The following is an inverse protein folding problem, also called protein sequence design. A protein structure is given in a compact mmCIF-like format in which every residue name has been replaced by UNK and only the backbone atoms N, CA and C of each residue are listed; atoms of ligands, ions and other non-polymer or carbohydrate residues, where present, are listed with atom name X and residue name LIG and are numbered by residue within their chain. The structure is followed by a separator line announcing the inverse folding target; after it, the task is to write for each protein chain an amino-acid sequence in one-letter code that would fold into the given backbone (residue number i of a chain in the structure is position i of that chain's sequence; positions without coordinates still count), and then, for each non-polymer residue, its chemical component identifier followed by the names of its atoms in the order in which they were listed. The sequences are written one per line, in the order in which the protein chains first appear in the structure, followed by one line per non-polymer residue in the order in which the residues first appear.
data_IF_891605380809
#
_entry.id   IF_891605380809
#
_cell.length_a   1.000
_cell.length_b   1.000
_cell.length_c   1.000
_cell.angle_alpha   90.00
_cell.angle_beta   90.00
_cell.angle_gamma   90.00
#
_symmetry.space_group_name_H-M   'P 1'
#
loop_
_entity.id
_entity.type
_entity.pdbx_description
1 polymer ?
#
# COMPACT_ATOMS: atom_id res chain seq x y z
N UNK A 1 11.35 0.95 -4.07
CA UNK A 1 11.50 0.59 -2.92
C UNK A 1 9.88 0.44 -2.57
N UNK A 2 9.99 -0.99 -1.89
CA UNK A 2 8.80 -1.90 -1.72
C UNK A 2 8.50 -2.12 -0.25
N UNK A 3 7.09 -1.25 0.07
CA UNK A 3 7.06 -1.28 2.02
C UNK A 3 5.80 -2.24 1.97
N UNK A 4 6.01 -2.93 2.76
CA UNK A 4 4.49 -3.85 3.10
C UNK A 4 3.44 -3.21 4.36
N UNK A 5 2.04 -2.76 3.63
CA UNK A 5 0.92 -2.35 4.88
C UNK A 5 0.50 -4.05 4.99
N UNK A 6 1.19 -4.40 6.04
CA UNK A 6 0.32 -5.64 6.19
C UNK A 6 1.31 -7.11 5.28
N UNK A 7 1.83 -7.74 6.31
CA UNK A 7 2.39 -9.10 5.95
C UNK A 7 1.98 -9.97 6.05
N UNK A 8 1.75 -11.03 5.57
CA UNK A 8 0.75 -12.14 5.37
C UNK A 8 0.85 -13.22 6.65
N UNK A 9 1.99 -13.18 7.32
CA UNK A 9 2.25 -14.10 8.51
C UNK A 9 1.64 -13.05 9.48
N UNK A 10 2.13 -11.90 9.76
CA UNK A 10 2.11 -11.29 11.19
C UNK A 10 1.16 -10.17 10.97
N UNK A 11 0.86 -9.65 9.75
CA UNK A 11 0.20 -8.39 9.43
C UNK A 11 0.84 -7.30 9.89
N UNK A 12 2.37 -7.34 10.05
CA UNK A 12 3.24 -6.44 10.40
C UNK A 12 3.43 -5.29 9.23
N UNK A 13 3.31 -3.92 9.37
CA UNK A 13 3.54 -2.56 8.82
C UNK A 13 4.96 -2.30 8.53
N UNK A 14 5.33 -2.29 7.64
CA UNK A 14 6.24 -1.48 7.23
C UNK A 14 6.21 0.65 8.15
N UNK A 15 7.20 0.83 8.52
CA UNK A 15 7.17 2.49 9.03
C UNK A 15 7.20 3.31 7.44
N UNK A 16 6.04 3.19 7.31
CA UNK A 16 5.32 4.12 6.13
C UNK A 16 6.07 5.78 5.54
N UNK A 17 6.14 6.30 7.25
CA UNK A 17 6.17 7.51 6.97
C UNK A 17 7.71 7.82 6.34
N UNK A 18 8.17 7.29 7.18
CA UNK A 18 10.06 7.02 7.71
C UNK A 18 10.38 6.25 6.08
N UNK A 19 10.27 5.12 5.25
CA UNK A 19 10.06 4.82 4.03
C UNK A 19 9.74 6.15 2.75
N UNK A 20 8.90 6.51 3.10
CA UNK A 20 8.42 7.51 2.31
C UNK A 20 9.33 8.68 2.35
N UNK A 21 9.91 9.39 3.10
CA UNK A 21 11.06 10.49 3.24
C UNK A 21 11.66 10.03 2.47
N UNK A 22 12.54 8.69 2.99
CA UNK A 22 13.43 8.25 2.47
C UNK A 22 13.98 8.07 1.13
N UNK A 23 12.04 7.82 0.44
CA UNK A 23 12.37 7.46 -1.15
C UNK A 23 12.57 9.25 -1.79
N UNK A 24 11.85 10.25 -1.30
CA UNK A 24 11.35 12.10 -1.82
C UNK A 24 13.02 12.26 -1.62
N UNK A 25 14.13 12.12 -0.68
CA UNK A 25 15.28 12.19 -0.32
C UNK A 25 16.14 12.11 -1.69
N UNK A 26 16.41 10.57 -1.83
CA UNK A 26 16.84 9.49 -2.52
C UNK A 26 16.06 9.35 -4.15
N UNK A 27 14.91 9.99 -4.70
CA UNK A 27 14.20 10.14 -5.65
C UNK A 27 14.07 8.99 -6.15
N UNK A 28 13.25 8.26 -5.59
CA UNK A 28 13.20 7.02 -5.85
C UNK A 28 11.49 6.59 -5.51
N UNK A 29 10.81 5.67 -6.49
CA UNK A 29 9.60 4.93 -6.31
C UNK A 29 9.47 4.06 -5.10
N UNK A 30 8.05 4.99 -4.36
CA UNK A 30 7.86 3.90 -3.18
C UNK A 30 6.48 3.18 -4.16
N UNK A 31 6.45 1.99 -4.11
CA UNK A 31 5.45 0.95 -3.84
C UNK A 31 5.12 0.70 -2.36
N UNK A 32 3.53 0.90 -2.27
CA UNK A 32 3.36 -0.39 -0.78
C UNK A 32 2.41 -1.26 -1.66
N UNK A 33 3.07 -2.20 -1.19
CA UNK A 33 1.74 -3.96 -0.70
C UNK A 33 1.22 -3.94 0.03
N UNK A 34 -0.25 -3.40 0.04
CA UNK A 34 -1.35 -3.35 0.72
C UNK A 34 -1.69 -4.47 0.52
N UNK A 35 -1.71 -5.85 -0.45
CA UNK A 35 -2.81 -6.94 -0.90
C UNK A 35 -3.38 -7.15 0.50
N UNK A 36 -2.85 -7.13 1.39
CA UNK A 36 -3.62 -7.92 2.32
C UNK A 36 -4.29 -6.71 3.62
N UNK A 37 -3.47 -5.65 4.12
CA UNK A 37 -3.99 -4.56 5.19
C UNK A 37 -4.46 -3.16 4.61
N UNK A 38 -3.48 -3.06 3.41
CA UNK A 38 -4.20 -1.72 2.45
C UNK A 38 -5.56 -1.23 2.38
N UNK A 39 -6.42 -2.68 2.59
CA UNK A 39 -8.23 -1.99 2.48
C UNK A 39 -8.44 -1.47 4.11
N UNK A 40 -7.78 -2.25 5.57
CA UNK A 40 -7.88 -1.57 6.51
C UNK A 40 -7.29 0.19 7.13
N UNK A 41 -7.01 0.51 5.94
CA UNK A 41 -7.73 2.53 5.98
C UNK A 41 -8.50 2.66 6.15
N UNK A 42 -9.92 1.71 5.89
CA UNK A 42 -11.24 2.62 5.49
C UNK A 42 -11.42 2.09 6.83
N UNK A 43 -10.99 0.94 7.67
CA UNK A 43 -11.28 1.22 8.76
C UNK A 43 -11.19 2.09 10.45
N UNK A 44 -11.93 2.75 10.76
CA UNK A 44 -11.57 3.61 11.60
C UNK A 44 -10.46 3.37 12.64
N UNK A 45 -10.07 1.70 13.27
CA UNK A 45 -9.10 0.86 14.02
C UNK A 45 -7.93 1.20 13.09
N UNK A 46 -7.96 0.55 12.32
CA UNK A 46 -6.92 0.52 10.84
C UNK A 46 -6.22 1.64 10.33
N UNK A 47 -6.80 2.75 10.14
CA UNK A 47 -6.62 4.04 9.41
C UNK A 47 -5.25 4.48 10.07
N UNK A 48 -5.01 4.91 11.36
CA UNK A 48 -4.28 5.14 12.50
C UNK A 48 -2.93 4.64 12.22
N UNK A 49 -2.64 3.50 11.95
CA UNK A 49 -2.03 2.18 11.82
C UNK A 49 -1.18 2.42 10.49
N UNK A 50 -1.92 2.52 9.71
CA UNK A 50 -1.47 2.97 7.91
C UNK A 50 -1.41 4.26 7.29
N UNK A 51 -0.79 5.27 8.95
CA UNK A 51 -0.52 6.41 8.67
C UNK A 51 0.41 6.62 7.39
N UNK A 52 0.96 7.31 6.38
CA UNK A 52 2.02 7.54 5.41
C UNK A 52 1.97 6.65 4.24
N UNK A 53 0.58 5.81 4.03
CA UNK A 53 0.31 5.03 2.98
C UNK A 53 -0.47 5.99 1.92
N UNK A 54 -0.91 7.17 1.98
CA UNK A 54 -1.30 8.31 1.57
C UNK A 54 0.06 8.81 0.72
N UNK A 55 1.65 8.17 0.77
CA UNK A 55 2.49 8.96 0.36
C UNK A 55 3.30 7.92 -0.69
N UNK A 56 2.19 6.90 -0.92
CA UNK A 56 2.50 5.53 -2.16
C UNK A 56 2.60 5.96 -3.61
N UNK A 57 3.75 5.95 -4.30
CA UNK A 57 3.55 6.09 -5.92
C UNK A 57 2.70 5.44 -6.40
N UNK A 58 2.59 4.29 -5.82
CA UNK A 58 1.28 3.24 -5.95
C UNK A 58 1.59 2.31 -4.85
N UNK A 59 -0.03 1.44 -4.67
CA UNK A 59 -0.68 1.03 -4.15
C UNK A 59 -1.11 -0.32 -4.45
N UNK A 60 -0.72 -1.77 -4.22
CA UNK A 60 -1.63 -2.70 -4.71
C UNK A 60 -2.68 -3.07 -3.13
N UNK A 61 -3.80 -3.62 -3.54
CA UNK A 61 -4.66 -4.15 -2.78
C UNK A 61 -5.58 -5.20 -3.04
N UNK A 62 -5.62 -6.20 -2.45
CA UNK A 62 -6.69 -7.19 -2.82
C UNK A 62 -8.34 -6.87 -2.00
N UNK A 63 -9.22 -7.05 -2.56
CA UNK A 63 -10.24 -6.70 -2.08
C UNK A 63 -11.39 -8.08 -1.58
N UNK A 64 -10.56 -9.22 -2.30
CA UNK A 64 -10.89 -10.84 -1.51
C UNK A 64 -10.16 -10.60 -0.74
N UNK A 65 -9.67 -10.20 -0.03
CA UNK A 65 -8.73 -10.44 1.24
C UNK A 65 -9.37 -9.98 2.54
N UNK A 66 -9.45 -8.24 2.83
CA UNK A 66 -9.63 -7.33 3.94
C UNK A 66 -11.01 -7.16 3.57
N UNK A 67 -11.68 -7.12 2.40
CA UNK A 67 -13.13 -6.96 2.10
C UNK A 67 -14.17 -7.63 1.30
N UNK A 68 -13.73 -8.58 1.74
CA UNK A 68 -14.93 -10.16 1.95
C UNK A 68 -15.23 -10.20 -0.17
N UNK A 69 -14.71 -9.79 -1.02
CA UNK A 69 -15.13 -9.96 -2.23
C UNK A 69 -14.78 -11.07 -2.77
N UNK A 70 -15.14 -11.84 -3.86
CA UNK A 70 -15.01 -13.35 -4.41
C UNK A 70 -13.37 -13.17 -4.90
N UNK A 71 -12.70 -14.12 -4.98
CA UNK A 71 -11.18 -14.51 -5.53
C UNK A 71 -11.11 -14.18 -7.03
N UNK A 72 -9.89 -13.60 -7.49
CA UNK A 72 -9.70 -13.11 -8.31
C UNK A 72 -9.66 -11.04 -8.72
N UNK A 73 -10.80 -11.11 -7.45
CA UNK A 73 -10.26 -9.43 -7.23
C UNK A 73 -9.38 -8.82 -6.83
N UNK A 74 -8.44 -8.17 -8.06
CA UNK A 74 -7.24 -7.41 -7.05
C UNK A 74 -6.99 -5.98 -7.80
N UNK A 75 -6.33 -4.80 -7.03
CA UNK A 75 -6.40 -3.72 -7.22
C UNK A 75 -5.17 -2.85 -7.53
N UNK A 76 -4.87 -2.37 -8.43
CA UNK A 76 -3.25 -1.45 -8.40
C UNK A 76 -4.14 -0.18 -8.61
N UNK A 77 -3.43 0.81 -7.52
CA UNK A 77 -4.20 2.41 -7.68
C UNK A 77 -2.72 2.76 -7.93
N UNK A 78 -2.18 3.67 -8.85
CA UNK A 78 -1.40 4.56 -9.52
C UNK A 78 -1.54 5.88 -9.01
N UNK A 79 -0.62 7.04 -8.24
CA UNK A 79 -0.66 8.15 -8.25
C UNK A 79 -1.27 8.97 -9.00
N UNK A 80 0.03 8.92 -10.18
CA UNK A 80 -0.30 10.26 -11.25
C UNK A 80 -0.73 8.86 -12.23
N UNK A 81 -1.97 9.08 -13.24
CA UNK A 81 -1.70 8.59 -14.40
C UNK A 81 -1.27 8.52 -15.26
N UNK A 82 -0.41 10.04 -15.52
CA UNK A 82 0.70 9.77 -16.40
C UNK A 82 1.66 9.06 -15.84
N UNK A 83 2.00 8.56 -14.93
CA UNK A 83 3.09 7.70 -14.55
C UNK A 83 3.12 6.52 -15.24
N UNK A 84 4.06 6.28 -16.17
CA UNK A 84 3.58 4.84 -17.18
C UNK A 84 4.47 3.59 -16.14
N UNK A 85 3.65 3.13 -15.23
CA UNK A 85 4.00 1.42 -15.67
C UNK A 85 4.62 0.57 -16.76
N UNK A 86 6.05 0.50 -16.53
CA UNK A 86 6.59 0.16 -17.47
C UNK A 86 6.21 -1.41 -17.56
N UNK A 87 5.45 -2.29 -17.89
CA UNK A 87 5.97 -3.70 -17.78
C UNK A 87 6.51 -4.23 -18.67
#
# INVERSE_FOLDING_TARGET
MIATAGTTNTGAIDPLPELAALCREEDLWLHVDGAYGGAFVLAPSGRPRLRGIEAADSLCFDPHKGMFLPYGTGCLLVRDGAARLRC
#
